data_IF_324398134059
#
_entry.id   IF_324398134059
#
_cell.length_a   1.000
_cell.length_b   1.000
_cell.length_c   1.000
_cell.angle_alpha   90.00
_cell.angle_beta   90.00
_cell.angle_gamma   90.00
#
_symmetry.space_group_name_H-M   'P 1'
#
loop_
_entity.id
_entity.type
_entity.pdbx_description
1 polymer ?
#
# COMPACT_ATOMS: atom_id res chain seq x y z
N UNK A 1 0.06 14.08 -10.46
CA UNK A 1 -0.80 12.99 -9.98
C UNK A 1 0.20 11.71 -11.17
N UNK A 2 0.42 10.49 -11.06
CA UNK A 2 0.62 9.60 -12.03
C UNK A 2 -0.09 8.45 -11.36
N UNK A 3 -0.97 7.67 -12.97
CA UNK A 3 -2.00 6.56 -12.84
C UNK A 3 -1.46 5.06 -13.07
N UNK A 4 -1.22 4.16 -12.91
CA UNK A 4 -0.89 2.75 -13.11
C UNK A 4 -1.41 2.23 -12.63
N UNK A 5 -2.16 1.32 -14.34
CA UNK A 5 -2.89 0.26 -14.24
C UNK A 5 -2.09 -1.13 -13.82
N UNK A 6 -2.89 -1.69 -12.24
CA UNK A 6 -2.33 -3.34 -11.89
C UNK A 6 -3.10 -4.38 -12.94
N UNK A 7 -2.07 -4.98 -14.03
CA UNK A 7 -2.60 -5.85 -14.79
C UNK A 7 -3.41 -6.89 -14.07
N UNK A 8 -4.37 -7.86 -14.47
CA UNK A 8 -5.51 -9.13 -14.18
C UNK A 8 -6.17 -8.41 -13.08
N UNK A 9 -6.47 -6.71 -12.47
CA UNK A 9 -7.09 -6.64 -11.29
C UNK A 9 -8.00 -5.61 -11.86
N UNK A 10 -8.90 -5.26 -11.21
CA UNK A 10 -9.59 -3.89 -11.56
C UNK A 10 -9.07 -2.01 -10.61
N UNK A 11 -7.68 -2.89 -10.72
CA UNK A 11 -7.17 -1.96 -9.51
C UNK A 11 -6.52 -0.68 -10.41
N UNK A 12 -6.05 0.27 -10.03
CA UNK A 12 -5.71 1.98 -10.21
C UNK A 12 -4.67 2.62 -9.19
N UNK A 13 -3.46 2.10 -9.53
CA UNK A 13 -2.64 2.70 -8.35
C UNK A 13 -2.17 4.30 -8.76
N UNK A 14 -3.01 5.60 -7.98
CA UNK A 14 -2.50 6.63 -8.04
C UNK A 14 -1.31 7.03 -7.27
N UNK A 15 -0.29 7.74 -7.51
CA UNK A 15 0.78 8.59 -6.82
C UNK A 15 0.88 9.99 -7.08
N UNK A 16 0.38 10.51 -5.80
CA UNK A 16 1.30 11.91 -5.82
C UNK A 16 2.08 12.29 -4.95
N UNK A 17 3.17 13.18 -5.69
CA UNK A 17 4.16 13.76 -4.80
C UNK A 17 4.03 14.47 -4.28
N UNK A 18 3.46 15.55 -4.46
CA UNK A 18 3.04 16.42 -3.48
C UNK A 18 2.34 16.71 -2.53
N UNK A 19 1.70 15.04 -2.12
CA UNK A 19 1.16 15.06 -0.80
C UNK A 19 1.74 13.57 -0.40
N UNK A 20 2.63 13.16 -0.79
CA UNK A 20 3.58 11.83 -0.56
C UNK A 20 2.77 10.73 -0.61
N UNK A 21 1.41 10.75 -1.56
CA UNK A 21 0.55 9.85 -1.23
C UNK A 21 0.04 8.55 -2.29
N UNK A 22 -0.03 7.29 -2.13
CA UNK A 22 -0.84 6.23 -2.63
C UNK A 22 -1.93 6.02 -2.25
N UNK A 23 -2.94 6.35 -4.00
CA UNK A 23 -4.24 5.94 -3.50
C UNK A 23 -4.96 4.61 -4.62
N UNK A 24 -5.29 3.65 -3.91
CA UNK A 24 -6.12 2.91 -4.79
C UNK A 24 -7.80 3.11 -5.35
N UNK A 25 -7.47 3.13 -6.46
CA UNK A 25 -9.01 3.18 -7.33
C UNK A 25 -9.30 1.96 -8.22
N UNK A 26 -10.07 1.80 -8.03
CA UNK A 26 -11.26 0.55 -8.20
C UNK A 26 -12.62 -0.23 -8.06
N UNK A 27 -13.36 -0.77 -8.59
CA UNK A 27 -14.61 -1.17 -7.74
C UNK A 27 -14.47 -2.46 -7.13
N UNK A 28 -14.61 -2.31 -6.19
CA UNK A 28 -14.44 -3.39 -4.98
C UNK A 28 -15.11 -2.75 -3.56
N UNK A 29 -15.53 -3.88 -2.99
CA UNK A 29 -16.48 -3.24 -2.00
C UNK A 29 -14.99 -3.20 -0.64
N UNK A 30 -13.75 -4.07 -0.70
CA UNK A 30 -12.98 -3.83 0.23
C UNK A 30 -12.32 -2.28 0.34
N UNK A 31 -12.15 -2.08 1.99
CA UNK A 31 -11.69 -0.65 1.84
C UNK A 31 -10.22 -0.99 1.74
N UNK A 32 -9.15 -0.59 0.43
CA UNK A 32 -7.79 -1.22 0.49
C UNK A 32 -6.82 0.09 0.80
N UNK A 33 -5.80 0.52 1.85
CA UNK A 33 -5.31 0.95 1.70
C UNK A 33 -3.50 0.94 1.52
N UNK A 34 -2.81 1.89 1.30
CA UNK A 34 -0.94 1.72 1.41
C UNK A 34 -0.32 3.00 1.55
N UNK A 35 0.26 2.96 2.24
CA UNK A 35 0.91 4.20 3.05
C UNK A 35 2.34 3.81 3.63
N UNK A 36 3.28 5.05 3.13
CA UNK A 36 4.30 5.15 4.05
C UNK A 36 4.55 5.36 5.18
N UNK A 37 5.05 4.61 6.52
CA UNK A 37 4.20 5.10 7.69
C UNK A 37 5.60 5.06 8.77
N UNK A 38 6.24 6.59 8.96
CA UNK A 38 7.54 7.03 9.31
C UNK A 38 7.67 5.83 11.25
N UNK A 39 8.95 5.25 11.56
CA UNK A 39 8.82 4.81 12.43
C UNK A 39 9.06 5.93 13.61
N UNK A 40 8.17 5.66 14.49
CA UNK A 40 8.56 6.56 15.76
C UNK A 40 9.58 6.40 16.78
N UNK A 41 10.07 5.12 16.54
CA UNK A 41 10.90 4.33 17.87
C UNK A 41 12.15 5.05 17.34
N UNK A 42 12.48 5.64 16.35
CA UNK A 42 14.41 5.98 16.34
C UNK A 42 15.08 6.62 17.43
N UNK A 43 15.98 6.59 17.92
CA UNK A 43 16.73 7.39 18.74
C UNK A 43 17.38 8.96 17.13
N UNK A 44 16.97 10.22 18.50
CA UNK A 44 17.20 11.09 17.16
C UNK A 44 18.22 11.27 17.00
N UNK A 45 19.58 10.77 17.31
CA UNK A 45 21.34 11.06 16.99
C UNK A 45 21.87 9.69 17.28
N UNK A 46 22.92 9.62 16.50
CA UNK A 46 23.69 8.60 16.39
C UNK A 46 24.54 8.41 17.02
N UNK A 47 25.94 8.19 17.40
CA UNK A 47 27.14 7.52 18.13
C UNK A 47 28.13 9.00 18.03
N UNK A 48 27.82 9.83 16.97
CA UNK A 48 28.71 10.77 16.96
C UNK A 48 28.14 12.20 17.11
N UNK A 49 26.39 12.32 17.24
CA UNK A 49 25.65 13.44 17.46
C UNK A 49 25.14 13.30 16.27
N UNK A 50 24.68 13.30 15.39
CA UNK A 50 24.33 13.28 13.56
C UNK A 50 22.95 12.51 14.11
N UNK A 51 21.90 13.28 13.09
CA UNK A 51 20.55 12.80 13.39
C UNK A 51 20.61 11.56 12.31
N UNK A 52 19.53 10.32 12.65
CA UNK A 52 19.25 9.48 11.42
C UNK A 52 18.81 9.58 10.80
N UNK A 53 18.59 9.13 9.15
CA UNK A 53 17.61 9.14 8.56
C UNK A 53 16.54 8.93 8.63
N UNK A 54 15.34 9.00 8.79
CA UNK A 54 13.87 8.75 8.97
C UNK A 54 13.68 7.48 7.91
N UNK A 55 13.39 6.18 9.25
CA UNK A 55 12.95 5.06 8.31
C UNK A 55 11.75 5.31 8.48
N UNK A 56 11.24 4.65 7.42
CA UNK A 56 9.41 4.23 6.38
C UNK A 56 9.27 2.98 6.78
N UNK A 57 8.46 2.32 6.73
CA UNK A 57 7.91 1.30 6.54
C UNK A 57 6.51 1.21 5.81
N UNK A 58 6.53 0.23 4.49
CA UNK A 58 4.87 0.03 3.82
C UNK A 58 4.51 -0.78 4.52
N UNK A 59 3.22 -0.23 4.37
CA UNK A 59 1.94 -0.89 5.36
C UNK A 59 0.59 -0.64 4.12
N UNK A 60 -0.05 -2.06 4.15
CA UNK A 60 -0.95 -2.15 3.01
C UNK A 60 -1.95 -2.75 4.12
N UNK A 61 -2.98 -2.65 3.88
CA UNK A 61 -4.61 -2.93 4.14
C UNK A 61 -5.80 -3.16 3.36
N UNK A 62 -5.99 -3.82 3.77
CA UNK A 62 -7.25 -4.46 2.67
C UNK A 62 -8.66 -4.78 4.35
N UNK A 63 -9.58 -4.10 4.52
CA UNK A 63 -10.68 -4.28 5.61
C UNK A 63 -12.09 -4.93 4.55
N UNK A 64 -12.94 -5.51 4.32
CA UNK A 64 -14.03 -5.68 4.35
C UNK A 64 -14.95 -5.20 5.00
N UNK A 65 -15.85 -3.55 4.77
CA UNK A 65 -16.39 -3.02 5.37
C UNK A 65 -17.62 -3.26 6.72
N UNK A 66 -17.95 -4.60 6.04
CA UNK A 66 -19.16 -5.29 6.56
C UNK A 66 -18.96 -6.52 7.47
N UNK A 67 -20.06 -7.29 7.73
CA UNK A 67 -19.52 -8.49 8.41
C UNK A 67 -20.05 -9.75 7.09
N UNK A 68 -18.48 -10.58 6.91
CA UNK A 68 -18.19 -11.32 6.15
C UNK A 68 -18.85 -12.59 5.98
N UNK A 69 -20.11 -12.81 5.25
CA UNK A 69 -20.87 -14.10 5.47
C UNK A 69 -20.59 -15.04 3.93
N UNK A 70 -20.35 -16.02 3.87
CA UNK A 70 -20.20 -17.08 3.14
C UNK A 70 -21.19 -17.92 3.00
N UNK A 71 -22.19 -18.03 2.53
CA UNK A 71 -23.75 -18.50 1.88
C UNK A 71 -23.92 -19.56 1.35
N UNK A 72 -22.82 -19.45 0.67
CA UNK A 72 -22.77 -20.33 -0.80
C UNK A 72 -21.58 -20.48 -1.56
N UNK A 73 -21.39 -21.29 -2.60
CA UNK A 73 -20.14 -21.65 -3.09
C UNK A 73 -19.95 -20.22 -4.04
N UNK A 74 -21.02 -19.97 -4.51
CA UNK A 74 -21.11 -18.92 -5.68
C UNK A 74 -20.05 -17.37 -4.96
N UNK A 75 -21.02 -16.92 -3.74
CA UNK A 75 -20.39 -16.25 -2.93
C UNK A 75 -19.11 -16.39 -2.24
N UNK A 76 -18.31 -17.29 -2.15
CA UNK A 76 -17.09 -17.81 -1.95
C UNK A 76 -16.49 -17.61 -2.82
N UNK A 77 -16.83 -17.93 -4.38
CA UNK A 77 -16.29 -17.59 -5.65
C UNK A 77 -15.79 -16.49 -5.80
N UNK A 78 -16.81 -15.28 -5.40
CA UNK A 78 -16.75 -14.07 -6.05
C UNK A 78 -15.34 -13.45 -4.88
N UNK A 79 -15.47 -14.09 -3.54
CA UNK A 79 -14.40 -13.24 -2.62
C UNK A 79 -13.15 -13.75 -2.67
N UNK A 80 -13.23 -14.77 -3.18
CA UNK A 80 -11.91 -15.48 -3.37
C UNK A 80 -10.96 -15.27 -4.97
N UNK A 81 -11.56 -14.69 -5.66
CA UNK A 81 -11.52 -14.00 -6.44
C UNK A 81 -11.03 -12.61 -6.35
N UNK A 82 -11.75 -11.61 -5.32
CA UNK A 82 -11.49 -10.23 -4.75
C UNK A 82 -10.18 -10.46 -3.91
N UNK A 83 -10.00 -11.62 -3.31
CA UNK A 83 -8.71 -11.43 -2.58
C UNK A 83 -7.48 -11.69 -3.29
N UNK A 84 -7.30 -12.39 -4.48
CA UNK A 84 -6.60 -12.98 -5.46
C UNK A 84 -6.20 -11.45 -6.21
N UNK A 85 -7.14 -10.79 -6.34
CA UNK A 85 -6.95 -9.47 -7.19
C UNK A 85 -6.02 -8.24 -6.23
N UNK A 86 -6.40 -8.40 -4.73
CA UNK A 86 -6.21 -7.90 -3.84
C UNK A 86 -4.60 -8.31 -3.13
N UNK A 87 -3.98 -9.47 -3.48
CA UNK A 87 -3.01 -10.55 -3.59
C UNK A 87 -2.10 -9.88 -4.84
N UNK A 88 -2.38 -9.54 -5.65
CA UNK A 88 -2.16 -9.09 -6.89
C UNK A 88 -1.64 -7.49 -6.91
N UNK A 89 -2.50 -6.96 -6.15
CA UNK A 89 -2.26 -5.43 -6.15
C UNK A 89 -1.01 -5.57 -4.94
N UNK A 90 -1.17 -5.74 -3.97
CA UNK A 90 -0.30 -6.06 -3.13
C UNK A 90 1.46 -6.70 -3.26
N UNK A 91 1.55 -7.48 -4.22
CA UNK A 91 2.68 -8.03 -4.59
C UNK A 91 3.35 -6.95 -5.26
N UNK A 92 2.10 -6.20 -6.42
CA UNK A 92 2.84 -5.14 -7.19
C UNK A 92 3.46 -4.04 -6.36
N UNK A 93 2.58 -3.39 -5.46
CA UNK A 93 2.95 -2.15 -4.48
C UNK A 93 4.36 -3.13 -3.68
N UNK A 94 4.73 -4.08 -3.53
CA UNK A 94 6.07 -4.73 -2.86
C UNK A 94 7.31 -4.63 -3.29
N UNK A 95 6.78 -5.45 -4.66
CA UNK A 95 8.02 -5.30 -5.62
C UNK A 95 8.39 -3.82 -5.89
N UNK A 96 7.62 -2.85 -6.14
CA UNK A 96 7.90 -1.21 -6.85
C UNK A 96 8.35 -0.81 -5.57
N UNK A 97 8.14 -1.46 -4.13
CA UNK A 97 8.20 -0.62 -3.07
C UNK A 97 9.59 0.63 -2.82
N UNK A 98 10.48 0.22 -3.49
CA UNK A 98 11.50 1.64 -3.53
C UNK A 98 11.42 2.24 -4.29
N UNK A 99 10.63 2.28 -5.53
CA UNK A 99 10.79 2.80 -6.56
C UNK A 99 9.22 3.99 -6.26
N UNK A 100 8.48 3.74 -5.71
CA UNK A 100 7.24 4.75 -5.15
C UNK A 100 7.49 5.35 -4.14
N UNK A 101 8.54 5.04 -3.22
CA UNK A 101 9.13 5.96 -2.61
C UNK A 101 10.16 7.37 -2.74
N UNK A 102 10.65 6.80 -3.81
CA UNK A 102 11.86 7.48 -4.31
C UNK A 102 10.44 8.70 -5.18
N UNK A 103 9.89 8.13 -6.20
CA UNK A 103 8.78 9.17 -6.90
C UNK A 103 8.29 9.93 -6.04
N UNK A 104 7.30 9.13 -4.97
CA UNK A 104 6.87 10.22 -3.99
C UNK A 104 8.16 11.33 -3.18
N UNK A 105 8.95 11.26 -3.60
CA UNK A 105 10.39 11.76 -2.90
C UNK A 105 10.07 12.07 -1.28
N UNK A 106 10.24 11.07 -0.67
CA UNK A 106 10.13 10.52 1.00
C UNK A 106 11.97 11.25 1.12
N UNK A 107 12.08 11.89 2.82
CA UNK A 107 13.70 11.64 2.71
C UNK A 107 13.63 10.53 3.80
N UNK A 108 14.77 9.74 3.51
CA UNK A 108 14.99 8.57 4.53
C UNK A 108 15.14 7.35 3.93
N UNK A 109 14.83 6.23 4.35
CA UNK A 109 15.26 4.72 4.15
C UNK A 109 13.53 4.02 4.35
N UNK A 110 13.26 3.48 3.04
CA UNK A 110 12.24 2.50 3.05
C UNK A 110 12.75 0.77 3.48
N UNK A 111 12.44 0.45 4.67
CA UNK A 111 12.70 -1.21 4.91
C UNK A 111 12.11 -2.19 4.20
#
# INVERSE_FOLDING_TARGET
>A
MKKTAILKTPFTLETNKEKQSLKIVGYTHWKISAEFVKQEHQLSLDENGDMFEPEYRLVLEAEFPDKLILDGAYTAKEISKDIKEIQTLFEFIEENKKNLFDELGFHGVIL
#
